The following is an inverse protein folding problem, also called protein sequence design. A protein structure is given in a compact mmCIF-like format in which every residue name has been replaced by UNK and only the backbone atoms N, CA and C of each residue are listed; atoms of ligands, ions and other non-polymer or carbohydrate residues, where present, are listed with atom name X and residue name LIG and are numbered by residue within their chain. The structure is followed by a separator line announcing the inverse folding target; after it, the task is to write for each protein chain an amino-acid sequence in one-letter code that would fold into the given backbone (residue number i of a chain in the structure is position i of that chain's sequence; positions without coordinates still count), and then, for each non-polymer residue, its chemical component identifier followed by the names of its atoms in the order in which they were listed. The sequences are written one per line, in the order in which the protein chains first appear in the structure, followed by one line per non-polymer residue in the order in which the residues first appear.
data_IF_547329605059
#
_entry.id   IF_547329605059
#
_cell.length_a   1.000
_cell.length_b   1.000
_cell.length_c   1.000
_cell.angle_alpha   90.00
_cell.angle_beta   90.00
_cell.angle_gamma   90.00
#
_symmetry.space_group_name_H-M   'P 1'
#
loop_
_entity.id
_entity.type
_entity.pdbx_description
1 polymer ?
#
# COMPACT_ATOMS: atom_id res chain seq x y z
N UNK A 1 -32.74 -28.43 -5.82
CA UNK A 1 -32.03 -27.24 -5.59
C UNK A 1 -31.13 -27.30 -4.80
N UNK A 2 -29.45 -27.60 -4.85
CA UNK A 2 -28.81 -27.49 -3.34
C UNK A 2 -28.43 -26.30 -2.38
N UNK A 3 -28.70 -26.19 -1.54
CA UNK A 3 -28.28 -25.13 -0.80
C UNK A 3 -27.50 -24.41 -1.22
N UNK A 4 -27.29 -22.80 -1.04
CA UNK A 4 -25.76 -22.47 -0.83
C UNK A 4 -24.79 -22.73 0.09
N UNK A 5 -23.41 -22.77 -0.14
CA UNK A 5 -22.76 -23.10 0.72
C UNK A 5 -22.57 -21.97 2.00
N UNK A 6 -22.66 -22.92 3.22
CA UNK A 6 -22.19 -22.07 4.21
C UNK A 6 -21.24 -22.27 4.81
N UNK A 7 -20.09 -21.52 3.89
CA UNK A 7 -18.61 -20.94 3.98
C UNK A 7 -18.14 -20.25 3.26
N UNK A 8 -18.38 -18.67 2.80
CA UNK A 8 -16.83 -18.30 2.59
C UNK A 8 -16.54 -17.27 3.83
N UNK A 9 -15.35 -17.85 4.32
CA UNK A 9 -14.88 -16.95 4.95
C UNK A 9 -14.19 -16.19 3.55
N UNK A 10 -15.00 -14.66 3.58
CA UNK A 10 -14.12 -14.10 2.76
C UNK A 10 -12.62 -13.97 3.94
N UNK A 11 -11.32 -14.12 2.90
CA UNK A 11 -10.04 -14.02 3.51
C UNK A 11 -9.87 -12.37 3.82
N UNK A 12 -10.06 -12.04 5.13
CA UNK A 12 -9.53 -10.85 5.51
C UNK A 12 -8.00 -10.37 5.10
N UNK A 13 -7.57 -10.95 4.18
CA UNK A 13 -5.68 -10.65 3.92
C UNK A 13 -5.56 -10.17 2.53
N UNK A 14 -6.15 -9.04 1.45
CA UNK A 14 -5.30 -8.50 1.22
C UNK A 14 -5.16 -6.76 1.29
N UNK A 15 -5.15 -6.99 2.19
CA UNK A 15 -5.64 -5.07 3.15
C UNK A 15 -3.54 -4.71 2.37
N UNK A 16 -2.70 -5.40 2.84
CA UNK A 16 -1.51 -5.34 2.87
C UNK A 16 -0.52 -5.28 1.50
N UNK A 17 -1.50 -5.62 0.60
CA UNK A 17 -0.75 -5.76 -0.70
C UNK A 17 -1.03 -4.09 -1.67
N UNK A 18 -2.32 -3.12 -1.21
CA UNK A 18 -2.98 -2.37 -1.73
C UNK A 18 -3.05 -1.70 -1.00
N UNK A 19 -2.70 0.02 -0.85
CA UNK A 19 -3.69 0.95 -0.35
C UNK A 19 -3.72 2.09 -1.39
N UNK A 20 -4.96 3.01 -1.00
CA UNK A 20 -5.37 4.50 -1.03
C UNK A 20 -4.18 5.34 -0.83
N UNK A 21 -3.87 6.13 -1.52
CA UNK A 21 -2.76 7.22 -0.77
C UNK A 21 -3.03 8.45 -2.09
N UNK A 22 -3.11 9.72 -1.37
CA UNK A 22 -4.14 10.86 -2.22
C UNK A 22 -4.98 10.75 -3.09
N UNK A 23 -5.61 9.58 -2.73
CA UNK A 23 -6.60 9.52 -3.59
C UNK A 23 -6.40 8.64 -5.06
N UNK A 24 -5.72 8.13 -5.25
CA UNK A 24 -4.75 6.91 -5.90
C UNK A 24 -4.77 5.53 -5.16
N UNK A 25 -4.90 4.19 -5.68
CA UNK A 25 -4.60 3.06 -5.28
C UNK A 25 -3.58 2.56 -5.74
N UNK A 26 -2.77 2.43 -4.74
CA UNK A 26 -1.21 1.68 -5.34
C UNK A 26 -1.45 0.64 -4.73
N UNK A 27 -0.12 -0.13 -5.15
CA UNK A 27 -0.32 -2.07 -5.12
C UNK A 27 1.45 -1.90 -4.90
N UNK A 28 1.77 -3.02 -4.23
CA UNK A 28 3.08 -3.92 -4.34
C UNK A 28 3.96 -3.38 -5.57
N UNK A 29 4.97 -3.32 -5.80
CA UNK A 29 5.75 -3.28 -7.25
C UNK A 29 5.12 -1.94 -7.61
N UNK A 30 4.56 -0.81 -7.42
CA UNK A 30 3.60 0.15 -8.19
C UNK A 30 4.94 0.93 -7.79
N UNK A 31 5.01 1.74 -9.28
CA UNK A 31 6.19 3.19 -9.06
C UNK A 31 5.16 4.11 -8.28
N UNK A 32 5.97 4.70 -6.92
CA UNK A 32 5.54 6.05 -6.32
C UNK A 32 6.72 7.24 -6.22
N UNK A 33 6.48 8.08 -6.00
CA UNK A 33 7.29 8.67 -6.45
C UNK A 33 7.00 9.91 -4.70
N UNK A 34 7.80 10.14 -4.05
CA UNK A 34 7.45 11.23 -2.98
C UNK A 34 7.57 12.76 -3.14
N UNK A 35 6.62 12.95 -3.34
CA UNK A 35 6.22 14.33 -3.14
C UNK A 35 7.21 15.50 -2.30
N UNK A 36 7.69 14.97 -1.31
CA UNK A 36 8.70 16.27 -0.38
C UNK A 36 10.25 16.04 -1.07
N UNK A 37 10.61 14.80 -1.20
CA UNK A 37 12.07 14.60 -1.97
C UNK A 37 12.25 14.17 -3.22
N UNK A 38 10.86 14.67 -3.99
CA UNK A 38 11.16 13.83 -5.41
C UNK A 38 12.22 12.66 -5.83
N UNK A 39 11.77 11.55 -4.81
CA UNK A 39 12.82 10.56 -4.91
C UNK A 39 11.90 9.46 -4.85
N UNK A 40 11.67 8.69 -6.82
CA UNK A 40 11.19 7.51 -7.12
C UNK A 40 11.75 6.27 -7.12
N UNK A 41 10.48 5.40 -6.41
CA UNK A 41 11.03 3.61 -6.25
C UNK A 41 10.21 2.84 -6.50
N UNK A 42 10.44 1.47 -6.27
CA UNK A 42 9.21 0.75 -6.63
C UNK A 42 8.32 0.26 -4.99
N UNK A 43 7.57 0.00 -4.82
CA UNK A 43 6.56 -0.11 -3.30
C UNK A 43 6.89 -1.32 -3.05
N UNK A 44 7.43 -1.45 -1.63
CA UNK A 44 7.60 -2.90 -1.23
C UNK A 44 6.70 -2.89 -0.04
N UNK A 45 6.25 -2.15 0.15
CA UNK A 45 5.32 -2.39 1.75
C UNK A 45 4.19 -1.53 2.02
N UNK A 46 3.06 -1.68 2.75
CA UNK A 46 2.70 -0.30 3.12
C UNK A 46 2.52 -0.61 5.21
N UNK A 47 2.64 0.37 5.51
CA UNK A 47 2.60 -0.06 6.73
C UNK A 47 1.63 1.58 7.81
N UNK A 48 0.27 1.33 8.30
CA UNK A 48 -0.11 2.43 8.98
C UNK A 48 0.44 2.71 10.04
N UNK A 49 0.24 4.02 9.68
CA UNK A 49 1.13 3.74 11.01
C UNK A 49 -0.24 5.05 11.98
N UNK A 50 -0.96 5.79 11.86
CA UNK A 50 -2.39 6.20 12.24
C UNK A 50 -3.57 6.27 10.82
N UNK A 51 -4.62 6.26 11.26
CA UNK A 51 -5.74 7.07 10.50
C UNK A 51 -5.27 7.89 9.64
N UNK A 52 -4.63 8.57 9.67
CA UNK A 52 -3.87 10.02 8.67
C UNK A 52 -2.55 10.01 7.81
N UNK A 53 -1.60 8.48 8.22
CA UNK A 53 -0.80 8.70 8.05
C UNK A 53 -0.37 6.95 7.64
N UNK A 54 0.33 6.56 6.40
CA UNK A 54 0.82 5.70 6.14
C UNK A 54 2.38 6.03 5.85
N UNK A 55 2.98 4.57 6.21
CA UNK A 55 5.00 4.39 5.74
C UNK A 55 4.50 3.75 4.80
N UNK A 56 4.97 4.19 3.65
CA UNK A 56 5.53 3.53 2.17
C UNK A 56 7.09 2.79 2.07
N UNK A 57 7.00 1.85 2.48
CA UNK A 57 8.64 1.26 1.71
C UNK A 57 8.61 1.37 0.58
N UNK A 58 9.83 1.90 -0.36
CA UNK A 58 10.54 2.23 -1.22
C UNK A 58 11.40 1.27 -1.63
N UNK A 59 11.84 0.24 -2.95
CA UNK A 59 12.85 -0.05 -3.56
C UNK A 59 12.96 0.60 -4.61
N UNK A 60 14.71 1.14 -4.41
CA UNK A 60 15.12 2.31 -5.60
C UNK A 60 15.26 1.25 -6.47
N UNK A 61 15.80 2.10 -7.73
CA UNK A 61 16.61 1.46 -9.26
C UNK A 61 18.03 1.12 -8.49
N UNK A 62 18.97 1.35 -7.80
CA UNK A 62 20.06 0.88 -7.13
C UNK A 62 19.42 -0.05 -6.36
N UNK A 63 18.77 -0.57 -5.70
CA UNK A 63 18.72 -1.39 -4.81
C UNK A 63 18.44 -1.13 -3.56
N UNK A 64 18.63 0.15 -3.38
CA UNK A 64 19.00 0.82 -1.52
C UNK A 64 17.24 0.96 -1.53
N UNK A 65 16.63 0.80 -0.13
CA UNK A 65 15.65 0.71 1.05
C UNK A 65 15.12 1.83 1.10
N UNK A 66 14.15 2.67 1.21
CA UNK A 66 13.66 3.60 1.94
C UNK A 66 12.38 3.56 2.30
N UNK A 67 11.62 4.69 3.22
CA UNK A 67 10.64 4.63 3.80
C UNK A 67 9.88 6.10 3.31
N UNK A 68 8.64 6.46 3.01
CA UNK A 68 7.82 7.68 2.81
C UNK A 68 7.00 7.27 3.53
N UNK A 69 6.77 9.09 4.44
CA UNK A 69 5.68 9.20 5.26
C UNK A 69 4.55 9.64 4.19
N UNK A 70 3.54 9.29 3.77
CA UNK A 70 2.65 9.42 3.07
C UNK A 70 0.63 9.56 3.72
N UNK A 71 0.63 11.02 4.01
CA UNK A 71 -0.84 11.25 4.36
C UNK A 71 -2.07 11.14 3.77
N UNK A 72 -2.66 10.11 4.27
CA UNK A 72 -4.06 9.93 3.81
C UNK A 72 -4.86 10.73 4.06
N UNK A 73 -5.54 11.73 3.77
CA UNK A 73 -6.54 12.29 3.41
C UNK A 73 -7.97 10.89 3.63
N UNK A 74 -8.73 11.25 5.05
CA UNK A 74 -9.66 10.51 5.12
C UNK A 74 -10.94 10.92 4.25
#
# INVERSE_FOLDING_TARGET
MTPPPKNVRIDYHRKDKQMTLGGYTYQIGDLFTTSTTGVTGRINSFAPVSNKVTRVGLTLSNGAKRFAMVKTTK
#
